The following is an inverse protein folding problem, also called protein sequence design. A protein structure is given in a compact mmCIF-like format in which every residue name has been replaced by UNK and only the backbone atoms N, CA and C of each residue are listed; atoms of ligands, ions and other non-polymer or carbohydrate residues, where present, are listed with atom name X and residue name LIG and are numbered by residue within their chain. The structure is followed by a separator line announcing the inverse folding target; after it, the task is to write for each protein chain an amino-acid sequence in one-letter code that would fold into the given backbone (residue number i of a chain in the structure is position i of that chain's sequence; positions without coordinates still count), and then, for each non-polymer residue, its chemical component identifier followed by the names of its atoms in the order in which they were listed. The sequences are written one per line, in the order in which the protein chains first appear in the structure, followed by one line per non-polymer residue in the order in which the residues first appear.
data_IF_135490799055
#
_entry.id   IF_135490799055
#
_cell.length_a   1.000
_cell.length_b   1.000
_cell.length_c   1.000
_cell.angle_alpha   90.00
_cell.angle_beta   90.00
_cell.angle_gamma   90.00
#
_symmetry.space_group_name_H-M   'P 1'
#
loop_
_entity.id
_entity.type
_entity.pdbx_description
1 polymer ?
#
# COMPACT_ATOMS: atom_id res chain seq x y z
N UNK A 1 24.34 -0.17 7.23
CA UNK A 1 23.58 -1.26 8.03
C UNK A 1 21.85 -0.68 8.36
N UNK A 2 22.07 0.22 8.89
CA UNK A 2 21.15 0.76 10.09
C UNK A 2 20.02 1.37 8.98
N UNK A 3 20.11 2.17 7.83
CA UNK A 3 19.47 1.88 6.46
C UNK A 3 18.52 1.18 5.85
N UNK A 4 19.24 -0.52 6.09
CA UNK A 4 18.91 -1.22 4.90
C UNK A 4 17.52 -1.96 5.94
N UNK A 5 17.86 -1.62 7.46
CA UNK A 5 17.19 -2.46 8.38
C UNK A 5 15.72 -1.77 8.52
N UNK A 6 15.87 -0.11 8.18
CA UNK A 6 14.79 0.74 8.20
C UNK A 6 14.29 0.54 6.94
N UNK A 7 14.57 0.70 5.69
CA UNK A 7 13.81 0.15 4.89
C UNK A 7 13.15 -0.96 4.57
N UNK A 8 13.62 -2.03 5.36
CA UNK A 8 12.81 -3.47 5.45
C UNK A 8 11.74 -3.23 6.45
N UNK A 9 11.80 -2.85 7.32
CA UNK A 9 11.47 -1.94 8.58
C UNK A 9 9.72 -1.42 8.33
N UNK A 10 9.86 -0.33 7.47
CA UNK A 10 9.12 0.22 6.83
C UNK A 10 8.41 -0.65 5.15
N UNK A 11 9.00 -1.05 4.50
CA UNK A 11 8.74 -1.84 3.33
C UNK A 11 7.56 -2.89 4.05
N UNK A 12 8.26 -3.24 4.93
CA UNK A 12 7.77 -4.74 5.86
C UNK A 12 6.07 -3.79 6.38
N UNK A 13 5.92 -2.58 7.52
CA UNK A 13 4.90 -2.34 7.90
C UNK A 13 3.65 -1.84 6.84
N UNK A 14 4.07 -1.37 5.43
CA UNK A 14 3.82 -0.98 4.76
C UNK A 14 2.46 -2.17 3.86
N UNK A 15 3.33 -3.22 3.98
CA UNK A 15 2.63 -4.39 3.46
C UNK A 15 1.71 -4.54 4.48
N UNK A 16 2.18 -4.84 5.68
CA UNK A 16 1.33 -5.19 6.51
C UNK A 16 -0.14 -4.30 6.51
N UNK A 17 0.12 -3.08 6.04
CA UNK A 17 -0.94 -2.23 6.51
C UNK A 17 -2.21 -2.18 4.92
N UNK A 18 -1.21 -3.16 3.97
CA UNK A 18 -1.96 -3.74 2.72
C UNK A 18 -2.59 -4.59 2.77
N UNK A 19 -2.14 -5.60 3.40
CA UNK A 19 -2.92 -6.62 3.96
C UNK A 19 -4.47 -6.57 4.79
N UNK A 20 -3.64 -5.71 6.01
CA UNK A 20 -4.91 -5.43 6.88
C UNK A 20 -6.06 -4.94 6.48
N UNK A 21 -5.55 -3.84 5.56
CA UNK A 21 -6.75 -3.00 4.44
C UNK A 21 -7.38 -4.15 3.56
N UNK A 22 -6.89 -4.55 2.92
CA UNK A 22 -7.84 -5.62 2.19
C UNK A 22 -8.73 -6.75 2.69
N UNK A 23 -8.07 -7.33 4.39
CA UNK A 23 -9.01 -7.19 5.00
C UNK A 23 -9.97 -7.02 5.39
N UNK A 24 -9.90 -5.67 5.81
CA UNK A 24 -10.98 -4.66 6.09
C UNK A 24 -11.93 -4.21 4.88
N UNK A 25 -11.53 -4.13 3.69
CA UNK A 25 -12.15 -3.92 2.28
C UNK A 25 -13.30 -4.81 2.30
N UNK A 26 -12.45 -6.49 2.21
CA UNK A 26 -13.51 -7.34 2.19
C UNK A 26 -14.63 -7.44 3.10
N UNK A 27 -14.46 -7.17 4.49
CA UNK A 27 -15.33 -7.18 5.44
C UNK A 27 -16.50 -6.51 5.38
N UNK A 28 -15.91 -5.13 5.16
CA UNK A 28 -16.96 -4.11 5.02
C UNK A 28 -17.38 -3.99 3.62
N UNK A 29 -17.20 -4.71 2.81
CA UNK A 29 -17.43 -4.29 1.44
C UNK A 29 -17.38 -3.04 0.59
N UNK A 30 -15.52 -2.81 0.53
CA UNK A 30 -15.57 -1.60 -0.15
C UNK A 30 -14.95 -2.13 -0.92
N UNK A 31 -15.36 -1.74 -2.32
CA UNK A 31 -14.62 -1.68 -3.45
C UNK A 31 -13.85 -0.50 -3.45
N UNK A 32 -12.98 -0.83 -4.87
CA UNK A 32 -11.69 0.95 -5.35
C UNK A 32 -12.91 1.66 -5.73
N UNK A 33 -12.76 2.54 -5.78
CA UNK A 33 -13.14 4.29 -6.32
C UNK A 33 -12.04 4.94 -6.31
N UNK A 34 -11.71 5.31 -7.62
CA UNK A 34 -10.84 5.60 -8.12
C UNK A 34 -11.25 6.76 -9.15
N UNK A 35 -10.59 7.97 -9.79
CA UNK A 35 -10.86 9.21 -10.39
C UNK A 35 -11.90 8.95 -11.47
N UNK A 36 -11.49 7.71 -12.63
CA UNK A 36 -11.92 7.56 -13.72
C UNK A 36 -12.71 5.81 -13.71
N UNK A 37 -13.04 5.20 -12.49
CA UNK A 37 -12.75 3.67 -12.50
C UNK A 37 -13.54 3.71 -11.00
N UNK A 38 -14.72 2.77 -10.65
CA UNK A 38 -15.21 2.14 -9.64
C UNK A 38 -14.92 0.72 -9.56
N UNK A 39 -14.66 0.13 -8.78
CA UNK A 39 -15.70 -1.43 -8.75
C UNK A 39 -16.34 -1.83 -8.20
N UNK A 40 -17.39 -3.04 -8.19
CA UNK A 40 -18.54 -3.56 -7.96
C UNK A 40 -18.34 -4.50 -6.93
N UNK A 41 -19.04 -4.37 -5.63
CA UNK A 41 -18.91 -5.56 -4.97
C UNK A 41 -19.31 -6.99 -5.80
N UNK A 42 -19.84 -7.62 -6.46
CA UNK A 42 -20.24 -8.35 -7.30
C UNK A 42 -19.04 -9.27 -7.45
N UNK A 43 -17.73 -8.05 -8.05
CA UNK A 43 -16.96 -8.81 -8.57
C UNK A 43 -15.30 -8.17 -7.76
N UNK A 44 -15.80 -7.95 -6.69
CA UNK A 44 -14.63 -7.97 -5.57
C UNK A 44 -13.54 -8.55 -6.05
N UNK A 45 -13.09 -9.61 -6.50
CA UNK A 45 -12.14 -10.59 -6.58
C UNK A 45 -11.63 -10.49 -7.65
N UNK A 46 -12.21 -10.23 -8.95
CA UNK A 46 -11.46 -10.16 -10.35
C UNK A 46 -10.86 -8.83 -10.21
N UNK A 47 -12.14 -7.36 -9.69
CA UNK A 47 -11.68 -5.87 -9.02
C UNK A 47 -10.07 -6.43 -8.33
N UNK A 48 -9.55 -6.95 -7.63
CA UNK A 48 -8.73 -6.90 -6.78
C UNK A 48 -7.70 -7.16 -7.19
N UNK A 49 -7.78 -8.59 -8.04
CA UNK A 49 -6.45 -8.99 -9.64
C UNK A 49 -5.72 -7.89 -10.01
N UNK A 50 -6.99 -6.94 -10.52
CA UNK A 50 -6.31 -5.64 -11.70
C UNK A 50 -5.75 -4.30 -11.10
N UNK A 51 -6.46 -4.16 -10.14
CA UNK A 51 -7.09 -2.69 -9.52
C UNK A 51 -6.90 -2.67 -7.76
N UNK A 52 -7.20 -3.66 -7.38
CA UNK A 52 -6.96 -3.75 -6.10
C UNK A 52 -8.46 -3.38 -5.74
N UNK A 53 -8.13 -2.99 -3.67
CA UNK A 53 -9.37 -2.91 -3.25
C UNK A 53 -8.93 -1.59 -2.69
N UNK A 54 -10.44 -0.75 -2.16
CA UNK A 54 -10.25 0.55 -1.09
C UNK A 54 -8.97 0.72 -0.49
N UNK A 55 -8.17 -0.25 -0.07
CA UNK A 55 -7.01 -0.17 1.01
C UNK A 55 -6.15 -1.29 0.82
N UNK A 56 -6.35 -1.49 -0.59
CA UNK A 56 -5.30 -2.24 -0.85
C UNK A 56 -4.37 -2.28 -2.48
N UNK A 57 -3.24 -2.59 -2.83
CA UNK A 57 -3.31 -2.54 -4.15
C UNK A 57 -3.21 -4.12 -4.78
N UNK A 58 -3.34 -4.17 -6.34
CA UNK A 58 -3.34 -5.71 -6.48
C UNK A 58 -1.86 -6.34 -6.41
N UNK A 59 -2.20 -7.74 -6.65
CA UNK A 59 -1.41 -8.58 -5.96
C UNK A 59 -0.03 -8.62 -6.95
N UNK A 60 0.09 -7.60 -8.05
CA UNK A 60 1.07 -8.00 -8.76
C UNK A 60 1.79 -6.81 -8.72
N UNK A 61 0.84 -5.50 -7.77
CA UNK A 61 2.52 -4.83 -7.41
C UNK A 61 2.71 -5.73 -5.75
N UNK A 62 2.18 -6.36 -5.00
CA UNK A 62 2.72 -6.63 -3.82
C UNK A 62 3.64 -7.70 -4.26
N UNK A 63 3.38 -8.64 -5.19
CA UNK A 63 4.24 -9.69 -5.03
C UNK A 63 6.38 -9.48 -5.59
N UNK A 64 5.99 -8.15 -6.12
CA UNK A 64 7.23 -7.12 -6.19
C UNK A 64 7.95 -6.51 -4.94
N UNK A 65 7.02 -6.11 -4.01
CA UNK A 65 6.98 -5.71 -2.73
C UNK A 65 8.04 -6.63 -1.78
N UNK A 66 7.41 -7.91 -1.85
CA UNK A 66 7.28 -9.24 -0.98
C UNK A 66 9.20 -9.40 -1.57
N UNK A 67 9.09 -9.87 -2.47
CA UNK A 67 10.21 -10.07 -3.45
C UNK A 67 11.81 -9.26 -2.69
N UNK A 68 11.18 -7.96 -3.02
CA UNK A 68 12.03 -7.03 -2.67
C UNK A 68 12.65 -7.00 -1.21
N UNK A 69 11.74 -7.13 -0.22
CA UNK A 69 12.23 -7.28 1.14
C UNK A 69 12.84 -8.60 1.67
N UNK A 70 12.30 -9.46 1.09
CA UNK A 70 13.06 -10.56 1.05
C UNK A 70 14.62 -10.34 0.62
N UNK A 71 14.78 -9.73 -0.68
CA UNK A 71 16.06 -9.69 -1.35
C UNK A 71 17.07 -8.78 0.03
N UNK A 72 16.67 -7.70 0.10
CA UNK A 72 16.94 -7.01 1.33
C UNK A 72 17.47 -7.19 2.90
N UNK A 73 16.61 -8.55 3.10
CA UNK A 73 16.66 -9.14 4.58
C UNK A 73 18.03 -10.29 4.03
N UNK A 74 18.08 -10.60 2.66
CA UNK A 74 19.42 -11.24 2.78
C UNK A 74 20.78 -10.54 2.02
N UNK A 75 20.49 -9.15 2.23
CA UNK A 75 21.90 -8.70 1.57
C UNK A 75 21.77 -6.94 1.09
N UNK A 76 22.57 -6.55 0.69
CA UNK A 76 22.38 -4.93 -0.24
C UNK A 76 22.11 -5.85 -1.56
N UNK A 77 20.85 -4.79 -2.21
CA UNK A 77 20.62 -5.36 -3.20
C UNK A 77 19.95 -4.15 -4.09
N UNK A 78 20.61 -3.40 -5.63
CA UNK A 78 20.38 -2.19 -5.63
C UNK A 78 18.54 -1.86 -6.24
N UNK A 79 18.28 -2.94 -7.06
CA UNK A 79 17.27 -3.50 -7.71
C UNK A 79 16.04 -3.85 -6.95
N UNK A 80 16.62 -4.14 -5.42
CA UNK A 80 15.31 -4.33 -4.58
C UNK A 80 14.90 -3.13 -4.24
N UNK A 81 15.90 -2.73 -3.81
CA UNK A 81 15.77 -0.70 -3.24
C UNK A 81 14.94 -0.21 -4.63
N UNK A 82 15.50 -0.20 -5.97
CA UNK A 82 14.68 0.32 -6.88
C UNK A 82 13.23 0.09 -7.04
N UNK A 83 12.86 -1.07 -6.88
CA UNK A 83 11.81 -1.42 -7.16
C UNK A 83 10.81 -0.97 -5.39
N UNK A 84 11.37 -0.92 -4.61
CA UNK A 84 10.64 -0.66 -3.34
C UNK A 84 10.43 0.83 -3.05
N UNK A 85 11.25 1.77 -4.11
CA UNK A 85 11.11 3.34 -4.63
C UNK A 85 9.87 3.61 -5.74
N UNK A 86 10.27 2.58 -6.85
CA UNK A 86 9.19 3.05 -7.28
C UNK A 86 7.54 2.16 -6.87
N UNK A 87 7.53 1.14 -6.21
CA UNK A 87 6.08 1.24 -5.38
C UNK A 87 5.88 2.08 -4.41
N UNK A 88 6.87 2.70 -3.88
CA UNK A 88 6.65 3.68 -2.58
C UNK A 88 6.19 4.99 -3.53
N UNK A 89 6.35 5.78 -4.58
CA UNK A 89 5.72 6.68 -5.29
C UNK A 89 5.06 5.97 -5.93
N UNK A 90 4.67 5.13 -6.56
CA UNK A 90 2.84 4.62 -7.40
C UNK A 90 2.18 4.22 -5.66
N UNK A 91 2.60 4.28 -4.92
CA UNK A 91 1.28 4.04 -3.69
C UNK A 91 1.25 5.26 -2.54
N UNK A 92 2.44 6.49 -2.87
CA UNK A 92 2.12 7.79 -2.61
C UNK A 92 0.86 8.51 -3.17
N UNK A 93 0.82 8.53 -4.68
CA UNK A 93 0.14 8.66 -6.00
C UNK A 93 -1.19 7.85 -5.43
N UNK A 94 -1.14 6.82 -5.28
CA UNK A 94 -2.64 5.62 -4.98
C UNK A 94 -3.38 6.13 -3.90
N UNK A 95 -2.91 6.35 -2.87
CA UNK A 95 -3.22 6.49 -1.79
C UNK A 95 -4.71 7.96 -1.35
N UNK A 96 -4.29 9.09 -2.45
CA UNK A 96 -5.30 10.01 -2.87
C UNK A 96 -6.26 10.19 -3.76
N UNK A 97 -5.93 9.67 -4.67
CA UNK A 97 -6.61 8.90 -5.59
C UNK A 97 -8.39 8.01 -5.54
N UNK A 98 -7.52 7.24 -4.15
CA UNK A 98 -9.26 6.60 -3.95
C UNK A 98 -9.77 7.09 -2.98
N UNK A 99 -10.95 7.10 -3.44
CA UNK A 99 -12.41 7.65 -2.69
C UNK A 99 -12.38 7.51 -0.61
N UNK A 100 -12.30 6.37 -0.31
CA UNK A 100 -12.39 5.81 0.77
C UNK A 100 -10.79 6.29 1.71
N UNK A 101 -9.72 6.05 1.30
CA UNK A 101 -8.53 6.89 1.84
C UNK A 101 -8.62 8.47 2.15
N UNK A 102 -9.38 8.93 0.81
CA UNK A 102 -9.49 10.53 1.00
C UNK A 102 -10.27 11.36 2.27
N UNK A 103 -11.67 9.96 2.05
CA UNK A 103 -12.50 10.25 3.03
C UNK A 103 -11.73 10.17 4.68
N UNK A 104 -11.10 9.71 5.18
CA UNK A 104 -10.48 8.77 5.95
C UNK A 104 -9.08 10.10 6.65
N UNK A 105 -9.24 10.66 5.68
CA UNK A 105 -7.99 11.63 6.01
C UNK A 105 -8.81 12.99 5.89
N UNK A 106 -9.72 13.48 6.05
CA UNK A 106 -10.70 14.50 6.01
C UNK A 106 -11.09 14.23 7.23
N UNK A 107 -11.61 15.54 7.88
CA UNK A 107 -12.16 15.93 9.29
C UNK A 107 -13.24 15.70 9.07
N UNK A 108 -13.59 14.69 10.05
CA UNK A 108 -15.25 14.21 10.23
C UNK A 108 -15.50 13.05 9.37
N UNK A 109 -14.41 12.55 8.85
CA UNK A 109 -14.55 11.08 8.51
C UNK A 109 -13.44 9.79 8.63
N UNK A 110 -12.89 10.14 10.37
CA UNK A 110 -12.31 9.67 10.82
C UNK A 110 -13.00 8.04 11.14
N UNK A 111 -12.52 7.03 11.15
CA UNK A 111 -12.84 5.64 11.79
C UNK A 111 -11.52 5.21 12.50
N UNK A 112 -11.51 4.73 13.21
CA UNK A 112 -10.98 3.95 14.40
C UNK A 112 -10.12 2.60 13.72
N UNK A 113 -10.45 2.09 13.13
CA UNK A 113 -9.89 0.83 12.56
C UNK A 113 -9.38 0.98 10.55
N UNK A 114 -10.42 1.78 9.86
CA UNK A 114 -9.56 2.57 8.69
C UNK A 114 -8.88 3.48 8.78
N UNK A 115 -9.13 4.33 9.53
CA UNK A 115 -7.85 5.57 9.29
C UNK A 115 -6.24 5.06 9.55
N UNK A 116 -6.38 4.35 10.70
CA UNK A 116 -4.91 3.95 11.28
C UNK A 116 -4.03 3.00 9.87
N UNK A 117 -4.94 2.29 9.49
CA UNK A 117 -4.49 1.36 8.43
C UNK A 117 -4.04 2.46 7.34
N UNK A 118 -5.03 3.48 6.92
CA UNK A 118 -4.72 4.45 5.55
C UNK A 118 -3.31 5.39 6.19
N UNK A 119 -3.47 5.95 7.20
CA UNK A 119 -2.42 6.73 7.87
C UNK A 119 -1.02 5.91 7.90
N UNK A 120 -0.91 4.70 8.23
CA UNK A 120 0.55 4.24 8.36
C UNK A 120 0.92 3.23 7.14
N UNK A 121 -0.01 3.03 6.43
CA UNK A 121 0.02 2.75 4.69
C UNK A 121 0.89 3.68 4.26
N UNK A 122 0.07 4.84 4.08
CA UNK A 122 0.61 6.32 3.37
C UNK A 122 1.70 6.85 4.05
N UNK A 123 1.85 7.10 5.43
CA UNK A 123 3.45 7.24 5.68
C UNK A 123 4.42 6.38 5.07
N UNK A 124 4.14 5.06 5.52
CA UNK A 124 5.04 3.72 5.00
C UNK A 124 5.80 4.00 3.42
N UNK A 125 4.71 4.40 2.95
CA UNK A 125 4.45 4.59 1.22
C UNK A 125 5.44 5.78 0.86
N UNK A 126 5.72 6.57 1.77
CA UNK A 126 6.20 7.88 1.36
C UNK A 126 7.62 8.19 2.00
N UNK A 127 7.57 6.97 2.93
CA UNK A 127 9.32 6.83 3.87
C UNK A 127 10.11 5.90 3.16
N UNK A 128 9.10 4.46 2.65
CA UNK A 128 9.78 3.54 1.67
C UNK A 128 10.08 4.72 0.15
N UNK A 129 9.37 5.74 -0.28
CA UNK A 129 10.27 6.06 -1.73
C UNK A 129 11.36 7.22 -1.23
N UNK A 130 11.47 7.47 0.36
CA UNK A 130 12.56 8.94 0.31
C UNK A 130 13.26 7.64 0.62
N UNK A 131 13.69 6.88 1.42
CA UNK A 131 14.22 6.13 1.79
C UNK A 131 15.47 5.54 0.75
N UNK A 132 14.32 4.80 -0.24
CA UNK A 132 15.20 3.70 -0.90
C UNK A 132 16.05 4.58 -2.07
N UNK A 133 15.84 5.89 -2.24
CA UNK A 133 17.22 6.79 -3.07
C UNK A 133 18.07 7.04 -1.97
N UNK A 134 18.24 6.46 -0.57
CA UNK A 134 19.76 6.48 -0.56
C UNK A 134 20.33 5.09 -0.25
#
# INVERSE_FOLDING_TARGET
MAHRWTLVAVASTQLAAQVAGHVVALRRRRTFDVPFMAGSPEHMVRDWLWFGTAYSTPPYLLGPQVWAIARLLRGPDVRARWVLRWLGTGLVLGYPSERWNRVRVRPGGVDPLETPIVAVGWSCATAMAVLARR
#
